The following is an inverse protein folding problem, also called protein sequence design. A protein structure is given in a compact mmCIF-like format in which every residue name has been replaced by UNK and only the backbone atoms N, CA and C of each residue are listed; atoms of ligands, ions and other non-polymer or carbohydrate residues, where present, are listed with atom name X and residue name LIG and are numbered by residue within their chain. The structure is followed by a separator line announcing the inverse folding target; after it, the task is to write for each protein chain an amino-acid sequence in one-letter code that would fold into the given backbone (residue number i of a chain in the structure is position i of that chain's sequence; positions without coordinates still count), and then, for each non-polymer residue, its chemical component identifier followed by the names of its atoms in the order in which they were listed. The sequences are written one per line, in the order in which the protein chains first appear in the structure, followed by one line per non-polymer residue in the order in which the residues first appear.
data_IF_037167942863
#
_entry.id   IF_037167942863
#
_cell.length_a   1.000
_cell.length_b   1.000
_cell.length_c   1.000
_cell.angle_alpha   90.00
_cell.angle_beta   90.00
_cell.angle_gamma   90.00
#
_symmetry.space_group_name_H-M   'P 1'
#
loop_
_entity.id
_entity.type
_entity.pdbx_description
1 polymer ?
#
# COMPACT_ATOMS: atom_id res chain seq x y z
N UNK A 1 11.30 3.54 3.24
CA UNK A 1 11.29 1.83 2.66
C UNK A 1 11.65 1.17 3.83
N UNK A 2 13.07 0.90 4.30
CA UNK A 2 12.99 0.06 5.64
C UNK A 2 12.63 1.11 7.26
N UNK A 3 12.88 2.21 7.17
CA UNK A 3 13.35 3.24 7.99
C UNK A 3 11.73 3.55 8.67
N UNK A 4 11.00 3.68 7.72
CA UNK A 4 9.55 4.14 7.81
C UNK A 4 8.67 3.07 8.26
N UNK A 5 8.84 1.58 7.65
CA UNK A 5 8.18 0.42 8.57
C UNK A 5 8.69 -0.10 9.58
N UNK A 6 10.04 0.39 10.07
CA UNK A 6 10.67 0.23 11.18
C UNK A 6 9.44 0.80 12.58
N UNK A 7 9.77 2.49 11.92
CA UNK A 7 9.24 3.73 12.23
C UNK A 7 7.58 2.97 12.88
N UNK A 8 7.00 2.77 11.97
CA UNK A 8 5.38 2.24 11.83
C UNK A 8 4.98 1.49 13.47
N UNK A 9 5.95 0.42 13.07
CA UNK A 9 6.08 -0.73 14.51
C UNK A 9 6.24 -0.12 15.09
N UNK A 10 7.45 0.78 15.43
CA UNK A 10 7.74 1.33 16.76
C UNK A 10 6.55 2.42 17.64
N UNK A 11 6.18 3.19 16.88
CA UNK A 11 4.78 4.06 17.26
C UNK A 11 3.72 3.31 17.38
N UNK A 12 3.38 2.61 16.75
CA UNK A 12 2.19 1.05 16.98
C UNK A 12 1.14 1.58 15.89
N UNK A 13 1.46 1.30 14.72
CA UNK A 13 0.87 1.50 13.44
C UNK A 13 0.24 0.38 13.01
N UNK A 14 -0.99 -0.25 13.18
CA UNK A 14 -1.46 -1.08 13.10
C UNK A 14 -1.28 -2.35 11.72
N UNK A 15 -2.14 -1.32 10.99
CA UNK A 15 -2.14 -1.93 9.61
C UNK A 15 -1.60 -0.71 8.25
N UNK A 16 -1.11 -1.65 7.43
CA UNK A 16 -0.21 -0.60 6.70
C UNK A 16 -0.60 -1.07 5.25
N UNK A 17 -1.15 0.07 4.20
CA UNK A 17 -1.77 -0.49 2.78
C UNK A 17 -0.03 0.27 2.03
N UNK A 18 -0.31 -0.28 0.87
CA UNK A 18 0.95 -0.15 -0.21
C UNK A 18 0.66 0.20 -1.47
N UNK A 19 1.18 1.59 -2.27
CA UNK A 19 0.80 2.24 -3.18
C UNK A 19 2.64 1.92 -3.86
N UNK A 20 2.79 0.96 -4.40
CA UNK A 20 3.44 1.18 -5.98
C UNK A 20 3.26 2.11 -6.87
N UNK A 21 4.03 2.93 -6.80
CA UNK A 21 4.03 4.21 -7.80
C UNK A 21 5.05 3.91 -8.87
N UNK A 22 4.64 4.83 -9.36
CA UNK A 22 5.24 5.01 -10.77
C UNK A 22 5.30 4.06 -11.98
N UNK A 23 4.35 3.14 -11.85
CA UNK A 23 4.21 1.94 -12.58
C UNK A 23 3.73 2.05 -14.59
N UNK A 24 3.71 3.01 -14.59
CA UNK A 24 3.69 3.85 -16.07
C UNK A 24 5.25 4.19 -16.89
N UNK A 25 6.29 3.71 -15.74
CA UNK A 25 7.40 3.99 -16.20
C UNK A 25 8.31 2.77 -16.45
N UNK A 26 7.56 1.45 -15.72
CA UNK A 26 8.21 -0.36 -15.87
C UNK A 26 6.72 -0.72 -16.55
N UNK A 27 7.19 -0.82 -17.53
CA UNK A 27 6.40 -1.81 -18.86
C UNK A 27 6.35 -3.65 -18.53
N UNK A 28 7.66 -3.92 -17.74
CA UNK A 28 7.76 -5.40 -17.22
C UNK A 28 7.35 -5.63 -16.02
N UNK A 29 6.32 -6.52 -15.92
CA UNK A 29 5.69 -7.32 -15.19
C UNK A 29 6.40 -7.84 -13.97
N UNK A 30 7.68 -8.94 -14.44
CA UNK A 30 7.84 -9.88 -14.24
C UNK A 30 8.90 -8.89 -12.97
N UNK A 31 9.27 -7.47 -13.01
CA UNK A 31 10.28 -6.28 -11.82
C UNK A 31 9.04 -5.99 -11.54
N UNK A 32 7.63 -5.62 -11.65
CA UNK A 32 7.04 -5.34 -10.87
C UNK A 32 6.50 -6.27 -9.73
N UNK A 33 6.29 -7.97 -9.81
CA UNK A 33 6.37 -8.77 -9.06
C UNK A 33 7.13 -9.35 -8.33
N UNK A 34 8.74 -8.93 -8.14
CA UNK A 34 9.45 -9.23 -7.98
C UNK A 34 9.80 -8.00 -6.57
N UNK A 35 9.67 -6.51 -7.24
CA UNK A 35 9.30 -5.53 -6.29
C UNK A 35 8.25 -5.58 -5.19
N UNK A 36 7.25 -6.47 -5.64
CA UNK A 36 6.36 -7.03 -4.61
C UNK A 36 6.82 -7.88 -3.23
N UNK A 37 7.26 -8.96 -4.01
CA UNK A 37 7.71 -9.81 -3.38
C UNK A 37 8.71 -9.28 -2.28
N UNK A 38 9.83 -8.33 -2.69
CA UNK A 38 10.71 -7.76 -1.87
C UNK A 38 10.19 -6.54 -0.34
N UNK A 39 8.53 -6.27 -1.09
CA UNK A 39 7.86 -5.38 -0.43
C UNK A 39 7.22 -6.15 1.09
N UNK A 40 7.08 -7.08 0.40
CA UNK A 40 6.26 -8.14 1.35
C UNK A 40 6.80 -8.82 2.10
N UNK A 41 8.27 -9.45 1.94
CA UNK A 41 9.26 -10.04 2.84
C UNK A 41 9.66 -8.62 3.52
N UNK A 42 10.12 -7.94 3.75
CA UNK A 42 10.51 -6.51 4.04
C UNK A 42 9.09 -5.86 5.12
N UNK A 43 7.90 -6.37 5.06
CA UNK A 43 6.69 -6.37 5.89
C UNK A 43 7.17 -7.28 7.13
N UNK A 44 6.63 -8.44 6.40
CA UNK A 44 6.51 -9.79 7.49
C UNK A 44 7.88 -9.60 8.16
N UNK A 45 9.58 -9.35 7.48
CA UNK A 45 10.57 -9.21 8.57
C UNK A 45 10.39 -7.95 9.94
N UNK A 46 9.26 -7.24 9.55
CA UNK A 46 9.00 -6.51 10.83
C UNK A 46 7.63 -6.16 11.58
N UNK A 47 7.22 -7.85 11.31
CA UNK A 47 6.06 -8.23 12.07
C UNK A 47 4.68 -7.34 11.72
N UNK A 48 4.50 -7.10 10.13
CA UNK A 48 3.52 -6.59 9.67
C UNK A 48 2.79 -7.83 8.44
N UNK A 49 1.74 -8.00 8.24
CA UNK A 49 1.09 -9.09 7.60
C UNK A 49 1.55 -9.10 6.11
N UNK A 50 2.48 -9.18 5.89
CA UNK A 50 3.50 -9.04 4.48
C UNK A 50 2.24 -9.55 3.61
N UNK A 51 1.61 -10.93 3.17
CA UNK A 51 1.00 -11.92 2.46
C UNK A 51 -0.34 -11.43 2.66
N UNK A 52 -0.47 -10.52 3.62
CA UNK A 52 -2.45 -10.19 3.54
C UNK A 52 -2.28 -8.72 3.33
N UNK A 53 -1.05 -8.02 3.56
CA UNK A 53 -1.47 -6.35 3.05
C UNK A 53 -1.16 -6.11 1.95
N UNK A 54 -2.41 -5.57 1.71
CA UNK A 54 -2.98 -5.33 0.07
C UNK A 54 -1.51 -4.08 -0.83
N UNK A 55 -1.42 -4.70 -1.72
CA UNK A 55 -0.44 -3.65 -2.41
C UNK A 55 -1.18 -3.10 -3.63
N UNK A 56 -1.54 -1.91 -4.23
CA UNK A 56 -1.59 -1.80 -5.47
C UNK A 56 -0.93 -1.24 -6.16
N UNK A 57 -0.85 -1.00 -7.70
CA UNK A 57 0.03 -0.92 -8.32
C UNK A 57 -0.29 0.41 -8.86
N UNK A 58 0.50 1.60 -9.86
CA UNK A 58 -0.37 2.48 -10.19
C UNK A 58 0.68 3.90 -10.37
N UNK A 59 0.38 4.62 -10.92
CA UNK A 59 0.89 6.36 -11.05
C UNK A 59 0.00 7.22 -10.69
N UNK A 60 0.31 7.38 -9.60
CA UNK A 60 -0.04 9.05 -9.18
C UNK A 60 0.18 10.19 -9.90
N UNK A 61 1.01 10.37 -10.92
CA UNK A 61 1.21 11.19 -11.50
C UNK A 61 0.01 11.40 -12.91
N UNK A 62 0.16 10.44 -13.26
CA UNK A 62 -0.69 9.78 -15.01
C UNK A 62 -2.57 9.84 -14.15
N UNK A 63 -2.62 9.56 -12.97
CA UNK A 63 -4.00 9.72 -12.36
C UNK A 63 -4.12 11.08 -12.52
N UNK A 64 -3.75 11.99 -11.72
CA UNK A 64 -3.49 13.37 -11.83
C UNK A 64 -3.51 13.90 -13.24
N UNK A 65 -2.67 13.53 -14.09
CA UNK A 65 -2.85 13.64 -15.71
C UNK A 65 -4.59 13.22 -16.31
N UNK A 66 -5.45 12.53 -15.50
CA UNK A 66 -6.74 12.38 -16.38
C UNK A 66 -6.79 10.75 -16.24
N UNK A 67 -5.85 10.11 -16.42
CA UNK A 67 -5.39 8.22 -17.01
C UNK A 67 -6.38 7.82 -16.52
N UNK A 68 -7.96 7.95 -17.43
CA UNK A 68 -8.94 6.85 -16.36
C UNK A 68 -8.14 5.18 -16.12
N UNK A 69 -7.12 4.73 -16.31
CA UNK A 69 -6.63 3.39 -16.09
C UNK A 69 -5.88 3.90 -14.68
N UNK A 70 -5.07 4.57 -14.49
CA UNK A 70 -4.70 5.41 -13.44
C UNK A 70 -5.40 5.54 -12.73
N UNK A 71 -6.70 6.39 -12.78
CA UNK A 71 -7.50 6.93 -11.97
C UNK A 71 -8.43 5.87 -10.98
N UNK A 72 -8.38 4.71 -11.91
CA UNK A 72 -9.17 3.75 -11.20
C UNK A 72 -8.18 2.61 -10.14
N UNK A 73 -6.93 2.62 -10.70
CA UNK A 73 -6.03 2.79 -9.22
C UNK A 73 -5.93 2.86 -8.19
N UNK A 74 -5.78 4.59 -8.08
CA UNK A 74 -5.82 5.63 -6.85
C UNK A 74 -7.49 5.21 -6.49
N UNK A 75 -9.04 5.12 -6.81
CA UNK A 75 -9.86 4.78 -6.75
C UNK A 75 -10.15 3.58 -5.82
N UNK A 76 -9.20 2.26 -6.25
CA UNK A 76 -9.33 0.87 -5.74
C UNK A 76 -8.35 1.26 -4.10
N UNK A 77 -7.37 2.07 -4.20
CA UNK A 77 -6.60 2.34 -3.22
C UNK A 77 -7.03 2.86 -1.82
N UNK A 78 -8.11 4.23 -2.02
CA UNK A 78 -9.04 4.35 -1.39
C UNK A 78 -9.86 2.83 -0.62
N UNK A 79 -10.61 2.74 -1.37
CA UNK A 79 -11.54 1.78 -1.25
C UNK A 79 -10.96 0.50 -0.45
N UNK A 80 -9.63 0.22 -1.01
CA UNK A 80 -8.88 -0.85 0.13
C UNK A 80 -8.46 -0.04 1.35
N UNK A 81 -8.30 1.20 1.59
CA UNK A 81 -8.05 1.74 2.95
C UNK A 81 -9.47 1.54 3.87
N UNK A 82 -10.69 1.92 3.06
CA UNK A 82 -12.13 1.87 3.82
C UNK A 82 -12.76 0.29 4.13
N UNK A 83 -11.67 -0.63 3.31
CA UNK A 83 -12.07 -1.85 3.83
C UNK A 83 -10.53 -3.14 4.85
N UNK A 84 -10.07 -2.54 4.53
CA UNK A 84 -9.18 -2.81 5.49
C UNK A 84 -8.35 -2.58 6.49
N UNK A 85 -8.55 -0.74 6.79
CA UNK A 85 -8.44 -0.61 7.66
C UNK A 85 -9.51 -0.45 8.94
N UNK A 86 -9.46 -0.61 10.09
CA UNK A 86 -10.88 -0.49 10.63
C UNK A 86 -10.87 0.97 11.75
N UNK A 87 -12.47 1.04 11.45
CA UNK A 87 -12.59 2.25 11.96
C UNK A 87 -12.06 2.30 13.25
N UNK A 88 -11.24 3.44 14.06
CA UNK A 88 -10.72 3.58 15.30
C UNK A 88 -12.16 3.98 16.27
N UNK A 89 -11.98 3.16 17.38
CA UNK A 89 -12.91 3.19 18.48
C UNK A 89 -12.69 4.72 18.80
N UNK A 90 -14.22 5.26 18.52
CA UNK A 90 -14.83 6.19 19.05
C UNK A 90 -14.68 6.23 20.77
N UNK A 91 -14.02 7.11 21.58
CA UNK A 91 -14.31 7.14 23.35
C UNK A 91 -15.43 7.14 24.07
N UNK A 92 -16.31 7.75 22.94
CA UNK A 92 -17.90 7.34 23.56
C UNK A 92 -18.79 6.45 23.58
N UNK A 93 -17.90 5.23 22.72
CA UNK A 93 -18.34 3.52 22.30
C UNK A 93 -17.33 2.75 23.60
N UNK A 94 -16.42 3.44 23.99
CA UNK A 94 -16.19 2.37 24.99
C UNK A 94 -16.71 2.34 26.27
#
# INVERSE_FOLDING_TARGET
TREHILLARQVGVPKIVVFLNKCDLCPDEEILELVEMEVRELLSKYDFPGDDTPIIRGSALKALDGDAHYVAQVNELIKTLDSYIEDPVREVDK
#
